data_IF_425875265636
#
_entry.id   IF_425875265636
#
_cell.length_a   1.000
_cell.length_b   1.000
_cell.length_c   1.000
_cell.angle_alpha   90.00
_cell.angle_beta   90.00
_cell.angle_gamma   90.00
#
_symmetry.space_group_name_H-M   'P 1'
#
loop_
_entity.id
_entity.type
_entity.pdbx_description
1 polymer ?
#
# COMPACT_ATOMS: atom_id res chain seq x y z
N UNK A 1 14.51 2.77 6.78
CA UNK A 1 13.15 1.94 6.38
C UNK A 1 12.95 0.53 6.51
N UNK A 2 14.17 -0.51 6.11
CA UNK A 2 14.17 -1.63 6.43
C UNK A 2 13.93 -1.57 8.08
N UNK A 3 14.23 -1.75 9.07
CA UNK A 3 14.48 -1.54 10.18
C UNK A 3 12.85 -1.37 10.66
N UNK A 4 12.21 -0.38 10.06
CA UNK A 4 10.66 -0.13 10.66
C UNK A 4 9.59 -0.68 10.01
N UNK A 5 10.08 -1.37 9.11
CA UNK A 5 9.12 -2.76 8.58
C UNK A 5 8.61 -3.76 8.99
N UNK A 6 9.94 -4.36 9.61
CA UNK A 6 10.17 -5.22 10.32
C UNK A 6 9.92 -4.96 12.40
N UNK A 7 9.90 -4.16 12.63
CA UNK A 7 9.53 -3.93 13.98
C UNK A 7 8.30 -3.91 14.35
N UNK A 8 8.21 -4.08 15.78
CA UNK A 8 7.00 -4.19 16.71
C UNK A 8 6.40 -2.81 17.27
N UNK A 9 5.51 -2.39 16.93
CA UNK A 9 5.45 -1.27 17.96
C UNK A 9 4.66 -0.89 19.28
N UNK A 10 4.64 -0.23 20.24
CA UNK A 10 3.54 -0.16 21.29
C UNK A 10 2.60 0.87 20.56
N UNK A 11 1.59 1.00 20.61
CA UNK A 11 -0.08 1.55 19.93
C UNK A 11 -0.54 1.63 21.69
N UNK A 12 -0.61 2.61 22.03
CA UNK A 12 -1.55 3.05 23.38
C UNK A 12 -3.32 3.25 22.82
N UNK A 13 -3.83 2.35 23.90
CA UNK A 13 -5.35 2.20 23.26
C UNK A 13 -6.45 2.59 24.47
N UNK A 14 -7.88 2.82 24.34
CA UNK A 14 -8.66 2.53 25.37
C UNK A 14 -9.38 1.30 24.67
N UNK A 15 -9.67 0.29 25.09
CA UNK A 15 -10.43 -0.71 25.44
C UNK A 15 -12.04 0.02 26.11
N UNK A 16 -13.08 -0.51 25.27
CA UNK A 16 -14.03 -0.16 25.78
C UNK A 16 -15.43 -1.05 25.97
N UNK A 17 -15.89 -1.39 26.79
CA UNK A 17 -17.21 -2.67 25.85
C UNK A 17 -17.87 -1.77 25.52
N UNK A 18 -18.70 -2.51 25.03
CA UNK A 18 -20.05 -1.86 24.39
C UNK A 18 -20.53 -3.28 23.85
N UNK A 19 -22.24 -2.77 23.96
CA UNK A 19 -23.18 -3.59 23.15
C UNK A 19 -23.31 -3.58 21.41
N UNK A 20 -23.29 -4.89 20.67
CA UNK A 20 -23.81 -5.02 20.05
C UNK A 20 -25.09 -5.21 19.18
N UNK A 21 -25.82 -4.81 18.37
CA UNK A 21 -27.32 -6.16 18.11
C UNK A 21 -26.82 -6.75 16.61
N UNK A 22 -26.95 -7.47 17.23
CA UNK A 22 -26.59 -9.00 16.01
C UNK A 22 -28.22 -9.34 15.64
N UNK A 23 -28.30 -10.00 14.31
CA UNK A 23 -29.22 -10.62 13.65
C UNK A 23 -28.85 -11.85 13.96
N UNK A 24 -29.47 -12.97 14.50
CA UNK A 24 -29.46 -14.17 14.42
C UNK A 24 -30.70 -15.27 13.83
N UNK A 25 -30.54 -15.43 13.18
CA UNK A 25 -32.40 -16.65 12.89
C UNK A 25 -33.39 -15.36 13.08
N UNK A 26 -33.72 -14.01 12.19
CA UNK A 26 -34.80 -13.07 12.47
C UNK A 26 -34.74 -12.93 13.62
N UNK A 27 -34.05 -13.20 15.09
CA UNK A 27 -34.11 -12.19 16.43
C UNK A 27 -33.02 -11.54 16.21
N UNK A 28 -33.26 -10.03 17.07
CA UNK A 28 -32.05 -9.10 17.14
C UNK A 28 -31.85 -9.92 18.67
N UNK A 29 -30.12 -10.21 18.75
CA UNK A 29 -29.61 -10.46 20.17
C UNK A 29 -28.65 -9.56 20.36
N UNK A 30 -28.58 -9.11 21.59
CA UNK A 30 -27.45 -8.19 22.00
C UNK A 30 -26.37 -8.76 22.46
N UNK A 31 -25.33 -8.37 21.76
CA UNK A 31 -24.00 -9.27 22.31
C UNK A 31 -23.13 -8.42 23.05
N UNK A 32 -22.39 -8.74 23.84
CA UNK A 32 -21.32 -7.82 24.41
C UNK A 32 -20.06 -7.98 23.50
N UNK A 33 -19.46 -6.59 22.97
CA UNK A 33 -18.13 -6.64 22.08
C UNK A 33 -17.15 -5.37 23.00
N UNK A 34 -16.03 -5.50 22.25
CA UNK A 34 -15.24 -4.74 22.44
C UNK A 34 -14.53 -3.88 21.66
N UNK A 35 -14.57 -2.39 21.69
CA UNK A 35 -14.37 -1.12 21.05
C UNK A 35 -12.92 -1.35 21.31
N UNK A 36 -12.11 -0.91 20.47
CA UNK A 36 -10.83 -0.39 20.67
C UNK A 36 -10.69 0.93 20.30
N UNK A 37 -10.29 2.04 20.84
CA UNK A 37 -10.13 3.24 20.90
C UNK A 37 -8.36 3.93 21.14
N UNK A 38 -7.93 4.02 19.61
CA UNK A 38 -6.86 4.64 19.84
C UNK A 38 -6.30 6.21 20.11
N UNK A 39 -5.43 6.58 20.59
CA UNK A 39 -5.25 7.75 20.89
C UNK A 39 -4.29 8.53 19.71
N UNK A 40 -5.00 9.40 19.47
CA UNK A 40 -4.08 10.75 18.15
C UNK A 40 -3.25 11.48 18.57
N UNK A 41 -2.51 11.31 18.09
CA UNK A 41 -1.82 12.80 18.15
C UNK A 41 -2.47 13.91 17.74
N UNK A 42 -1.94 15.10 18.05
CA UNK A 42 -2.75 16.44 16.48
C UNK A 42 -1.36 17.16 16.57
N UNK A 43 -0.79 17.81 15.40
CA UNK A 43 -0.32 18.55 15.37
C UNK A 43 -0.57 20.43 14.83
N UNK A 44 -0.12 21.23 14.53
CA UNK A 44 -0.57 22.48 14.54
C UNK A 44 -1.67 22.54 13.82
N UNK A 45 -1.35 21.81 12.74
CA UNK A 45 -2.45 22.07 11.73
C UNK A 45 -3.86 21.54 11.67
N UNK A 46 -4.06 20.35 12.70
CA UNK A 46 -5.12 19.63 13.64
C UNK A 46 -4.84 18.69 12.64
N UNK A 47 -3.87 18.25 12.12
CA UNK A 47 -3.97 16.70 11.59
C UNK A 47 -3.68 15.90 12.64
N UNK A 48 -4.14 14.57 12.29
CA UNK A 48 -4.33 13.17 13.15
C UNK A 48 -3.14 12.71 12.99
N UNK A 49 -2.08 11.78 13.36
CA UNK A 49 -1.20 10.56 13.69
C UNK A 49 -1.69 9.64 14.45
N UNK A 50 -1.30 8.83 14.19
CA UNK A 50 -1.17 7.50 15.19
C UNK A 50 0.31 7.63 15.99
N UNK A 51 0.04 7.83 17.25
CA UNK A 51 1.56 7.76 18.16
C UNK A 51 1.93 6.36 18.47
N UNK A 52 3.50 5.92 17.77
CA UNK A 52 4.19 4.87 18.25
C UNK A 52 5.23 4.52 19.05
N UNK A 53 5.30 4.10 19.93
CA UNK A 53 6.28 3.78 20.91
C UNK A 53 7.45 2.55 20.68
N UNK A 54 8.49 2.40 20.44
CA UNK A 54 9.06 1.51 20.45
C UNK A 54 9.26 0.55 21.40
N UNK A 55 9.15 1.20 22.38
CA UNK A 55 9.28 0.52 24.02
C UNK A 55 8.25 1.42 25.02
N UNK A 56 8.41 0.70 26.62
CA UNK A 56 7.80 1.43 27.17
C UNK A 56 8.28 2.61 28.10
N UNK A 57 9.53 2.87 27.82
CA UNK A 57 10.10 4.03 28.55
C UNK A 57 9.73 5.15 27.36
N UNK A 58 10.04 4.90 26.38
CA UNK A 58 9.16 6.22 25.19
C UNK A 58 7.77 6.49 25.28
N UNK A 59 6.90 5.21 25.75
CA UNK A 59 5.88 5.57 25.70
C UNK A 59 5.07 6.11 27.25
N UNK A 60 6.05 5.97 28.22
CA UNK A 60 5.90 6.68 29.56
C UNK A 60 6.10 8.31 29.58
N UNK A 61 7.04 9.00 28.81
CA UNK A 61 7.00 10.18 27.96
C UNK A 61 5.83 11.32 27.63
N UNK A 62 4.63 9.92 27.04
CA UNK A 62 3.30 11.13 26.93
C UNK A 62 3.01 10.54 28.39
N UNK A 63 2.08 11.84 29.32
CA UNK A 63 1.71 11.93 30.71
C UNK A 63 0.76 11.00 30.68
N UNK A 64 -0.61 11.25 30.05
CA UNK A 64 -1.45 11.11 29.76
C UNK A 64 -1.96 9.61 29.45
N UNK A 65 -0.69 8.03 29.40
CA UNK A 65 -0.57 7.08 28.66
C UNK A 65 -0.69 5.90 30.01
N UNK A 66 -0.14 6.28 30.80
CA UNK A 66 0.75 5.68 32.30
C UNK A 66 -0.62 4.76 32.70
N UNK A 67 -2.01 4.80 32.35
CA UNK A 67 -3.36 3.60 32.49
C UNK A 67 -3.45 3.31 31.16
N UNK A 68 -3.05 3.55 30.41
CA UNK A 68 -3.44 3.58 28.51
C UNK A 68 -3.31 1.29 28.26
N UNK A 69 -3.93 1.35 27.91
CA UNK A 69 -4.02 -0.23 27.72
C UNK A 69 -2.82 -0.37 26.27
N UNK A 70 -1.49 -0.78 25.91
CA UNK A 70 -0.82 -1.57 25.37
C UNK A 70 -0.90 -2.29 24.14
N UNK A 71 -1.65 -1.94 22.91
CA UNK A 71 -1.73 -3.03 21.38
C UNK A 71 -0.21 -3.08 21.20
N UNK A 72 0.12 -4.08 21.19
CA UNK A 72 1.49 -4.09 19.73
C UNK A 72 1.31 -4.34 18.42
N UNK A 73 1.62 -3.60 17.76
CA UNK A 73 1.25 -3.38 16.38
C UNK A 73 2.74 -3.62 15.69
N UNK A 74 2.39 -3.94 14.32
CA UNK A 74 3.34 -3.57 12.85
C UNK A 74 3.08 -2.96 12.04
N UNK A 75 3.79 -2.90 10.86
CA UNK A 75 3.99 -1.67 9.84
C UNK A 75 2.77 -1.88 9.09
N UNK A 76 2.80 -3.66 8.76
CA UNK A 76 1.68 -4.27 8.15
C UNK A 76 0.30 -3.13 8.67
N UNK A 77 -0.07 -3.83 9.93
CA UNK A 77 -1.16 -3.41 10.56
C UNK A 77 -1.42 -2.04 11.11
N UNK A 78 -0.61 -1.19 10.78
CA UNK A 78 -0.71 0.19 11.46
C UNK A 78 -0.47 0.68 9.72
N UNK A 79 -0.16 0.43 8.92
CA UNK A 79 -0.39 0.97 7.21
C UNK A 79 -1.95 0.61 6.93
N UNK A 80 -2.40 -0.19 7.27
CA UNK A 80 -4.01 -0.38 6.90
C UNK A 80 -4.95 0.25 7.64
N UNK A 81 -4.41 0.71 9.07
CA UNK A 81 -5.16 1.64 9.49
C UNK A 81 -5.37 3.02 9.03
N UNK A 82 -4.02 3.57 8.74
CA UNK A 82 -3.73 4.68 8.07
C UNK A 82 -4.35 4.91 6.62
N UNK A 83 -4.27 4.14 6.11
CA UNK A 83 -5.00 3.43 4.54
C UNK A 83 -6.53 3.95 4.84
N UNK A 84 -7.32 3.52 5.50
CA UNK A 84 -8.83 3.33 5.90
C UNK A 84 -8.89 4.47 5.41
N UNK A 85 -9.92 5.06 4.85
CA UNK A 85 -10.48 6.65 4.64
C UNK A 85 -11.05 7.01 5.38
N UNK A 86 -11.62 5.82 6.58
CA UNK A 86 -12.76 6.53 7.92
C UNK A 86 -11.78 6.77 9.07
N UNK A 87 -10.68 6.69 8.52
CA UNK A 87 -9.44 7.16 9.82
C UNK A 87 -9.44 8.42 10.63
N UNK A 88 -9.63 9.55 9.59
CA UNK A 88 -9.33 10.57 9.38
C UNK A 88 -7.15 10.91 9.92
N UNK A 89 -6.76 10.04 9.85
CA UNK A 89 -5.03 9.84 10.32
C UNK A 89 -4.89 10.27 8.78
N UNK A 90 -3.87 11.23 9.08
CA UNK A 90 -2.56 11.27 8.06
C UNK A 90 -0.76 10.82 8.34
N UNK A 91 -1.05 9.97 9.08
CA UNK A 91 0.60 9.30 8.89
C UNK A 91 0.34 8.76 10.65
N UNK A 92 1.93 8.11 11.09
CA UNK A 92 2.11 7.63 12.33
C UNK A 92 3.80 8.66 12.79
N UNK A 93 3.34 8.48 13.95
CA UNK A 93 5.38 9.16 14.59
C UNK A 93 5.52 8.28 15.09
N UNK A 94 6.87 8.21 14.93
CA UNK A 94 7.62 7.16 16.25
C UNK A 94 8.33 8.16 17.34
N UNK A 95 7.99 7.22 18.59
CA UNK A 95 8.64 8.17 19.91
C UNK A 95 8.21 9.39 19.34
N UNK A 96 7.30 10.34 19.77
CA UNK A 96 6.63 11.28 19.57
C UNK A 96 7.31 12.62 20.76
N UNK A 97 7.50 12.47 21.81
CA UNK A 97 7.73 12.71 22.86
C UNK A 97 9.65 12.50 23.04
N UNK A 98 10.57 11.68 22.18
CA UNK A 98 11.69 11.27 22.03
C UNK A 98 12.49 12.05 20.36
N UNK A 99 13.40 10.91 20.63
CA UNK A 99 13.66 11.23 19.07
C UNK A 99 12.95 10.81 18.02
N UNK A 100 12.30 11.98 17.68
CA UNK A 100 10.90 11.75 17.03
C UNK A 100 11.02 11.22 15.52
N UNK A 101 10.68 10.47 14.80
CA UNK A 101 10.20 9.98 13.30
C UNK A 101 8.39 9.69 12.58
N UNK A 102 8.22 10.96 11.45
CA UNK A 102 7.01 11.22 11.43
C UNK A 102 6.84 10.39 9.88
N UNK A 103 5.95 9.80 9.94
CA UNK A 103 5.91 8.81 8.73
C UNK A 103 4.25 9.23 7.97
N UNK A 104 4.31 10.43 7.00
CA UNK A 104 3.35 10.76 6.65
C UNK A 104 2.62 9.53 5.37
N UNK A 105 1.20 9.52 5.29
CA UNK A 105 0.57 8.64 4.41
C UNK A 105 0.98 8.17 3.12
N UNK A 106 1.50 9.28 2.25
CA UNK A 106 2.16 8.86 1.03
C UNK A 106 3.67 8.04 1.12
N UNK A 107 4.01 8.36 2.16
CA UNK A 107 5.56 7.73 2.87
C UNK A 107 5.27 6.59 2.83
N UNK A 108 4.51 6.49 4.03
CA UNK A 108 3.62 4.92 3.99
C UNK A 108 3.01 4.20 2.91
N UNK A 109 1.98 4.50 2.10
CA UNK A 109 1.65 3.66 0.92
C UNK A 109 3.34 3.27 0.18
N UNK A 110 4.09 4.13 -0.09
CA UNK A 110 5.18 3.91 -1.05
C UNK A 110 5.97 2.94 -0.37
N UNK A 111 6.54 2.87 0.98
CA UNK A 111 6.90 1.95 1.47
C UNK A 111 6.37 0.76 1.60
N UNK A 112 4.69 0.41 1.67
CA UNK A 112 3.98 -0.69 1.63
C UNK A 112 4.03 -1.38 0.36
N UNK A 113 3.48 -0.66 -0.57
CA UNK A 113 3.82 -1.23 -1.57
C UNK A 113 5.17 -1.69 -2.39
N UNK A 114 6.15 -1.17 -2.00
CA UNK A 114 7.65 -1.51 -2.28
C UNK A 114 8.18 -3.10 -1.39
N UNK A 115 7.33 -3.09 -0.24
CA UNK A 115 7.41 -4.35 0.67
C UNK A 115 6.79 -5.41 -0.16
N UNK A 116 5.21 -4.82 -0.53
CA UNK A 116 4.59 -6.03 -1.24
C UNK A 116 4.81 -6.39 -2.72
N UNK A 117 5.05 -5.28 -3.03
CA UNK A 117 5.39 -6.09 -4.61
C UNK A 117 7.29 -6.63 -4.63
N UNK A 118 8.11 -6.63 -3.48
CA UNK A 118 9.15 -7.49 -3.78
C UNK A 118 8.72 -8.59 -2.79
N UNK A 119 7.95 -8.81 -1.91
CA UNK A 119 7.00 -10.07 -1.43
C UNK A 119 6.93 -10.90 -2.52
N UNK A 120 5.76 -10.33 -3.52
CA UNK A 120 5.00 -11.06 -4.30
C UNK A 120 6.15 -11.57 -5.48
N UNK A 121 7.43 -11.12 -5.86
CA UNK A 121 8.31 -10.94 -6.80
C UNK A 121 9.57 -11.34 -6.28
N UNK A 122 9.16 -11.89 -5.37
CA UNK A 122 10.84 -12.25 -5.05
C UNK A 122 12.26 -12.52 -5.85
N UNK A 123 11.45 -13.73 -7.08
CA UNK A 123 12.33 -14.21 -8.07
C UNK A 123 12.50 -13.23 -9.51
N UNK A 124 11.56 -12.13 -9.24
CA UNK A 124 11.56 -11.50 -10.82
C UNK A 124 13.08 -10.83 -11.12
N UNK A 125 13.65 -10.13 -10.10
CA UNK A 125 14.85 -9.69 -10.44
C UNK A 125 16.22 -10.58 -9.13
N UNK A 126 17.20 -10.87 -10.18
CA UNK A 126 18.35 -11.20 -9.08
C UNK A 126 19.11 -9.95 -9.26
N UNK A 127 19.98 -10.35 -8.21
CA UNK A 127 21.12 -9.20 -7.75
C UNK A 127 22.10 -9.24 -9.27
N UNK A 128 22.61 -8.44 -9.66
CA UNK A 128 23.92 -8.31 -10.98
C UNK A 128 23.21 -8.09 -12.04
N UNK A 129 21.60 -8.46 -12.05
CA UNK A 129 20.79 -8.64 -13.74
C UNK A 129 21.12 -7.35 -14.24
N UNK A 130 21.23 -7.38 -15.81
CA UNK A 130 20.91 -6.39 -16.02
C UNK A 130 19.50 -6.29 -17.12
N UNK A 131 18.81 -5.37 -16.60
CA UNK A 131 17.19 -4.72 -17.23
C UNK A 131 17.68 -3.83 -18.01
N UNK A 132 17.06 -3.71 -19.25
CA UNK A 132 16.72 -2.83 -20.21
C UNK A 132 15.08 -2.78 -20.66
N UNK A 133 14.61 -1.39 -20.14
CA UNK A 133 13.03 -1.29 -20.69
C UNK A 133 13.54 0.08 -21.83
N UNK A 134 12.70 0.19 -22.82
CA UNK A 134 12.15 0.85 -23.64
C UNK A 134 11.22 0.97 -24.12
N UNK A 135 10.69 1.25 -25.45
CA UNK A 135 9.49 1.72 -25.61
C UNK A 135 9.19 0.21 -26.93
N UNK A 136 7.80 -0.51 -26.86
CA UNK A 136 7.98 -1.26 -27.98
C UNK A 136 7.62 -0.80 -28.54
N UNK A 137 8.77 -1.62 -30.14
CA UNK A 137 8.79 -1.69 -31.37
C UNK A 137 7.07 -1.53 -31.99
N UNK A 138 6.13 -2.45 -31.63
CA UNK A 138 5.20 -2.47 -31.87
C UNK A 138 4.06 -2.43 -30.84
N UNK A 139 3.60 -1.43 -30.50
CA UNK A 139 2.43 -0.93 -29.55
C UNK A 139 1.92 -1.79 -29.82
N UNK A 140 1.07 -2.91 -28.37
CA UNK A 140 -0.19 -3.51 -28.46
C UNK A 140 -1.72 -2.90 -27.95
N UNK A 141 -1.66 -2.15 -29.60
CA UNK A 141 -3.23 -1.50 -29.32
C UNK A 141 -3.92 -2.37 -28.83
N UNK A 142 -4.58 -3.30 -28.89
CA UNK A 142 -5.63 -4.32 -28.30
C UNK A 142 -6.02 -4.75 -26.87
N UNK A 143 -4.54 -4.84 -26.24
CA UNK A 143 -4.17 -4.76 -25.33
C UNK A 143 -4.09 -4.00 -24.36
N UNK A 144 -3.93 -2.54 -25.01
CA UNK A 144 -3.61 -1.17 -24.41
C UNK A 144 -5.56 -1.10 -24.49
N UNK A 145 -6.23 -1.46 -25.04
CA UNK A 145 -7.54 -0.72 -25.06
C UNK A 145 -8.58 -1.72 -24.38
N UNK A 146 -7.77 -3.05 -24.10
CA UNK A 146 -8.56 -3.83 -23.11
C UNK A 146 -8.10 -3.27 -21.61
N UNK A 147 -7.16 -2.86 -21.66
CA UNK A 147 -6.73 -2.69 -20.15
C UNK A 147 -7.11 -1.17 -19.99
N UNK A 148 -7.40 -0.06 -20.37
CA UNK A 148 -8.07 1.06 -20.88
C UNK A 148 -10.00 0.72 -19.92
N UNK A 149 -10.22 -0.15 -20.82
CA UNK A 149 -11.62 -0.46 -20.60
C UNK A 149 -12.05 -1.11 -18.94
N UNK A 150 -10.81 -2.19 -19.08
CA UNK A 150 -10.76 -2.28 -17.32
C UNK A 150 -10.47 -1.38 -16.24
N UNK A 151 -9.50 -0.56 -16.28
CA UNK A 151 -9.50 0.35 -15.72
C UNK A 151 -10.10 1.67 -15.24
N UNK A 152 -10.82 1.79 -16.76
CA UNK A 152 -12.67 2.82 -16.25
C UNK A 152 -13.45 2.39 -15.41
N UNK A 153 -13.29 1.20 -14.79
CA UNK A 153 -13.95 0.54 -14.40
C UNK A 153 -13.58 -0.28 -12.90
N UNK A 154 -12.06 0.01 -12.72
CA UNK A 154 -11.60 0.01 -11.37
C UNK A 154 -11.45 0.92 -10.95
N UNK A 155 -11.88 1.66 -9.87
CA UNK A 155 -11.59 2.97 -9.25
C UNK A 155 -10.39 3.19 -8.10
N UNK A 156 -9.56 2.16 -8.39
CA UNK A 156 -8.24 1.92 -7.22
C UNK A 156 -6.71 2.54 -8.61
N UNK A 157 -7.38 2.59 -9.57
CA UNK A 157 -6.53 2.67 -10.87
C UNK A 157 -6.50 4.06 -11.34
N UNK A 158 -5.28 5.08 -10.85
CA UNK A 158 -5.40 6.43 -11.29
C UNK A 158 -4.52 6.65 -12.69
N UNK A 159 -3.56 6.00 -13.05
CA UNK A 159 -2.37 6.41 -14.00
C UNK A 159 -1.86 4.98 -14.52
N UNK A 160 -1.78 4.59 -15.42
CA UNK A 160 -1.09 3.65 -16.21
C UNK A 160 -0.05 3.77 -17.49
N UNK A 161 0.87 3.17 -17.32
CA UNK A 161 2.16 3.29 -18.67
C UNK A 161 2.36 1.74 -19.08
N UNK A 162 2.84 1.97 -20.27
CA UNK A 162 3.33 0.47 -20.82
C UNK A 162 4.56 0.67 -21.64
N UNK A 163 6.23 -0.30 -21.20
CA UNK A 163 6.94 -0.04 -21.43
C UNK A 163 7.49 -1.76 -21.91
N UNK A 164 8.50 -1.42 -22.22
CA UNK A 164 8.77 -2.63 -23.09
C UNK A 164 10.20 -3.06 -22.54
N UNK A 165 10.07 -4.39 -21.33
CA UNK A 165 11.07 -4.60 -20.74
C UNK A 165 11.77 -5.93 -21.04
N UNK A 166 13.04 -6.14 -21.33
CA UNK A 166 14.18 -7.40 -21.51
C UNK A 166 14.61 -7.84 -20.40
N UNK A 167 14.58 -8.44 -19.90
CA UNK A 167 15.41 -9.58 -18.99
C UNK A 167 15.46 -10.87 -18.84
N UNK A 168 17.27 -11.03 -18.46
CA UNK A 168 17.42 -12.80 -18.94
C UNK A 168 16.93 -13.52 -20.39
N UNK A 169 17.07 -12.81 -21.13
CA UNK A 169 16.73 -13.24 -22.77
C UNK A 169 15.22 -13.40 -22.89
N UNK A 170 14.49 -13.05 -21.90
CA UNK A 170 12.67 -12.81 -22.08
C UNK A 170 12.23 -10.99 -22.58
N UNK A 171 11.41 -11.20 -23.35
CA UNK A 171 10.39 -9.59 -23.22
C UNK A 171 9.43 -9.90 -22.50
N UNK A 172 9.02 -8.83 -21.69
CA UNK A 172 7.57 -8.63 -21.28
C UNK A 172 7.18 -7.20 -21.54
N UNK A 173 6.01 -7.22 -21.44
CA UNK A 173 5.42 -6.00 -21.29
C UNK A 173 5.25 -5.61 -19.92
N UNK A 174 5.90 -4.19 -19.35
CA UNK A 174 6.40 -3.50 -18.42
C UNK A 174 4.88 -2.62 -17.89
N UNK A 175 3.92 -3.24 -17.30
CA UNK A 175 2.64 -2.20 -17.32
C UNK A 175 3.12 -1.87 -15.84
N UNK A 176 3.14 0.01 -15.59
CA UNK A 176 3.61 0.40 -14.53
C UNK A 176 2.11 1.15 -14.22
N UNK A 177 2.40 1.05 -12.74
CA UNK A 177 0.13 1.16 -12.31
C UNK A 177 0.57 2.66 -11.09
N UNK A 178 -0.18 3.40 -11.19
CA UNK A 178 -0.33 4.06 -9.76
C UNK A 178 -1.83 3.88 -9.10
N UNK A 179 -1.79 3.20 -7.93
CA UNK A 179 -3.26 2.80 -7.47
C UNK A 179 -2.79 3.03 -5.81
N UNK A 180 -4.77 2.99 -5.68
CA UNK A 180 -5.00 2.88 -4.16
C UNK A 180 -5.32 1.12 -3.79
N UNK A 181 -5.09 0.77 -2.65
CA UNK A 181 -5.61 -0.62 -2.36
C UNK A 181 -4.53 -1.76 -1.98
N UNK A 182 -5.27 -3.01 -2.68
CA UNK A 182 -5.17 -4.07 -2.42
C UNK A 182 -3.96 -4.29 -3.67
N UNK A 183 -2.62 -4.09 -3.88
CA UNK A 183 -1.73 -4.58 -4.62
C UNK A 183 -2.18 -5.75 -5.55
N UNK A 184 -2.04 -7.27 -4.59
CA UNK A 184 -2.45 -8.49 -5.05
C UNK A 184 -3.87 -8.58 -6.04
N UNK A 185 -4.78 -7.88 -5.70
CA UNK A 185 -5.79 -8.24 -6.17
C UNK A 185 -6.03 -6.96 -7.64
N UNK A 186 -5.24 -5.93 -7.52
CA UNK A 186 -5.00 -5.21 -8.98
C UNK A 186 -4.26 -5.65 -9.68
N UNK A 187 -2.75 -6.38 -9.18
CA UNK A 187 -2.27 -7.04 -9.64
C UNK A 187 -2.66 -8.25 -11.11
N UNK A 188 -3.69 -9.20 -9.79
CA UNK A 188 -4.14 -10.20 -9.98
C UNK A 188 -4.93 -9.81 -11.96
N UNK A 189 -5.76 -8.77 -11.37
CA UNK A 189 -6.88 -8.90 -12.73
C UNK A 189 -6.14 -7.94 -13.50
N UNK A 190 -4.86 -7.05 -13.41
CA UNK A 190 -4.59 -6.62 -14.92
C UNK A 190 -3.93 -8.31 -15.79
N UNK A 191 -3.05 -8.76 -14.86
CA UNK A 191 -2.87 -9.93 -15.76
C UNK A 191 -3.80 -11.09 -16.14
N UNK A 192 -4.92 -10.89 -15.08
CA UNK A 192 -6.19 -11.99 -16.17
C UNK A 192 -6.54 -11.06 -17.44
N UNK A 193 -6.58 -9.67 -17.07
CA UNK A 193 -7.21 -8.95 -18.63
C UNK A 193 -6.06 -9.08 -19.55
N UNK A 194 -5.53 -9.06 -19.38
CA UNK A 194 -4.15 -8.70 -20.17
C UNK A 194 -3.49 -10.66 -21.22
N UNK A 195 -4.31 -11.58 -20.40
CA UNK A 195 -3.76 -12.88 -20.72
C UNK A 195 -3.74 -13.56 -22.17
N UNK A 196 -5.05 -12.98 -22.25
CA UNK A 196 -5.60 -13.35 -24.34
C UNK A 196 -4.40 -12.78 -25.07
N UNK A 197 -4.04 -11.78 -24.53
CA UNK A 197 -2.98 -10.88 -26.00
C UNK A 197 -1.44 -11.44 -25.33
N UNK A 198 -0.99 -12.03 -24.60
CA UNK A 198 0.12 -12.92 -24.40
C UNK A 198 0.95 -14.13 -25.39
N UNK A 199 1.61 -13.64 -25.57
CA UNK A 199 2.15 -14.82 -26.31
C UNK A 199 3.02 -15.67 -25.66
N UNK A 200 3.87 -16.75 -25.71
CA UNK A 200 5.04 -17.88 -25.49
C UNK A 200 6.19 -16.70 -25.46
N UNK A 201 6.65 -16.13 -26.04
CA UNK A 201 7.88 -14.96 -25.99
C UNK A 201 7.82 -13.57 -25.26
N UNK A 202 6.34 -13.44 -24.96
CA UNK A 202 6.07 -12.01 -24.05
C UNK A 202 5.15 -12.57 -23.20
N UNK A 203 5.85 -11.96 -21.97
CA UNK A 203 5.13 -12.03 -20.57
C UNK A 203 4.65 -10.65 -20.19
N UNK A 204 3.88 -10.27 -18.98
CA UNK A 204 3.60 -9.33 -18.70
C UNK A 204 4.31 -9.34 -16.64
N UNK A 205 4.72 -8.03 -16.82
CA UNK A 205 5.33 -7.52 -15.58
C UNK A 205 4.42 -6.54 -15.29
N UNK A 206 3.81 -6.29 -14.16
CA UNK A 206 2.92 -4.97 -13.50
C UNK A 206 3.73 -4.78 -11.83
N UNK A 207 4.21 -3.44 -11.98
CA UNK A 207 5.02 -2.65 -11.07
C UNK A 207 4.28 -1.63 -10.94
N UNK A 208 4.55 -1.31 -9.30
CA UNK A 208 3.90 0.24 -8.74
C UNK A 208 4.74 1.22 -9.27
N UNK A 209 4.08 1.99 -9.15
CA UNK A 209 4.98 3.62 -9.42
C UNK A 209 6.15 3.84 -8.50
N UNK A 210 5.80 3.53 -7.12
CA UNK A 210 6.36 3.53 -6.26
C UNK A 210 8.17 3.28 -6.39
N UNK A 211 7.67 1.76 -7.02
CA UNK A 211 9.37 1.54 -7.23
C UNK A 211 10.57 2.24 -8.59
N UNK A 212 11.77 1.90 -7.53
CA UNK A 212 12.67 3.22 -8.24
C UNK A 212 12.88 2.79 -9.72
N UNK A 213 12.66 1.37 -10.14
CA UNK A 213 12.97 1.33 -11.36
C UNK A 213 11.85 1.51 -12.29
N UNK A 214 10.28 1.37 -11.57
CA UNK A 214 9.22 1.48 -12.52
C UNK A 214 9.21 3.68 -12.63
N UNK A 215 9.37 4.16 -11.38
CA UNK A 215 9.76 5.47 -11.90
C UNK A 215 10.80 6.13 -12.72
N UNK A 216 12.21 5.35 -13.35
CA UNK A 216 12.46 5.82 -14.12
C UNK A 216 12.87 5.07 -15.57
N UNK A 217 12.00 4.25 -15.64
CA UNK A 217 11.25 4.13 -16.73
C UNK A 217 9.96 4.46 -16.90
N UNK A 218 9.49 5.08 -16.36
CA UNK A 218 8.46 6.11 -16.94
C UNK A 218 8.56 8.05 -17.17
N UNK A 219 9.93 7.74 -16.53
CA UNK A 219 10.44 9.60 -16.85
C UNK A 219 9.72 10.14 -18.43
N UNK A 220 9.28 10.72 -18.47
CA UNK A 220 9.14 11.44 -19.96
C UNK A 220 8.66 10.68 -20.56
N UNK A 221 7.94 9.55 -20.18
CA UNK A 221 6.66 9.14 -20.47
C UNK A 221 5.00 9.17 -20.77
N UNK A 222 4.43 9.34 -21.61
CA UNK A 222 2.66 9.62 -21.36
C UNK A 222 2.49 8.29 -21.06
N UNK A 223 1.33 8.38 -19.78
CA UNK A 223 0.76 7.37 -19.55
C UNK A 223 -0.83 7.01 -20.77
N UNK A 224 -0.56 5.24 -20.86
CA UNK A 224 -1.63 5.34 -21.80
C UNK A 224 -3.19 5.18 -21.24
N UNK A 225 -3.39 5.38 -19.79
CA UNK A 225 -4.70 5.23 -18.83
C UNK A 225 -4.26 6.68 -18.07
N UNK A 226 -5.33 6.97 -17.78
CA UNK A 226 -5.18 8.41 -16.83
C UNK A 226 -6.51 8.62 -16.03
N UNK A 227 -7.22 8.26 -14.91
CA UNK A 227 -8.43 8.69 -14.25
C UNK A 227 -8.86 10.09 -14.70
N UNK A 228 -10.52 9.88 -15.25
CA UNK A 228 -10.92 11.00 -15.45
C UNK A 228 -11.23 11.72 -13.57
N UNK A 229 -10.69 13.01 -13.65
CA UNK A 229 -11.25 13.58 -12.14
C UNK A 229 -12.67 14.20 -12.12
#
# INVERSE_FOLDING_TARGET
ISEVVKAKFILPAKVVPTTQAVTENGQTVMKQATQVQFRLLENQKKEKFFGLFTDTEELFKWQDTQNAQKVVTDFDSISQMVMDPHSGVVGFVINPFGKSVTFPKPMIISIKQQKDFNTLNKDLFKPGEQIKIGEPKDYPIDLMATLINHFSTEPNVNVAFLRMMEHSDKKSFLVVVDFIGDMKKIFDAIKETAQPYLTEDVDLVVMPVTMDLARNAINGVEPFYRKEQ
#
